data_IF_427306943973
#
_entry.id   IF_427306943973
#
_cell.length_a   1.000
_cell.length_b   1.000
_cell.length_c   1.000
_cell.angle_alpha   90.00
_cell.angle_beta   90.00
_cell.angle_gamma   90.00
#
_symmetry.space_group_name_H-M   'P 1'
#
loop_
_entity.id
_entity.type
_entity.pdbx_description
1 polymer ?
#
# COMPACT_ATOMS: atom_id res chain seq x y z
N UNK A 1 -27.71 -6.16 19.37
CA UNK A 1 -26.76 -5.94 18.83
C UNK A 1 -27.19 -4.25 17.61
N UNK A 2 -28.74 -3.83 17.93
CA UNK A 2 -29.02 -2.66 17.30
C UNK A 2 -28.12 -1.68 18.18
N UNK A 3 -28.19 -1.45 19.04
CA UNK A 3 -26.98 -0.51 20.13
C UNK A 3 -25.79 -0.59 19.23
N UNK A 4 -25.11 -1.44 19.07
CA UNK A 4 -23.80 -1.65 18.44
C UNK A 4 -23.50 -0.93 16.94
N UNK A 5 -24.44 -1.25 16.42
CA UNK A 5 -24.80 -0.72 15.01
C UNK A 5 -25.30 0.49 15.15
N UNK A 6 -25.80 1.35 15.90
CA UNK A 6 -26.51 2.93 16.11
C UNK A 6 -25.05 3.70 16.36
N UNK A 7 -23.97 2.87 17.58
CA UNK A 7 -22.85 3.74 17.46
C UNK A 7 -21.72 3.76 16.50
N UNK A 8 -21.98 2.42 15.68
CA UNK A 8 -20.93 2.45 14.38
C UNK A 8 -21.33 3.45 13.34
N UNK A 9 -23.00 3.41 13.19
CA UNK A 9 -23.59 4.69 12.35
C UNK A 9 -23.10 6.22 12.79
N UNK A 10 -23.61 6.19 14.01
CA UNK A 10 -22.94 7.32 14.88
C UNK A 10 -21.80 7.87 14.81
N UNK A 11 -20.78 6.97 14.77
CA UNK A 11 -19.08 7.07 14.25
C UNK A 11 -18.53 7.61 12.81
N UNK A 12 -19.55 7.01 12.21
CA UNK A 12 -19.60 7.33 10.51
C UNK A 12 -19.92 8.39 10.21
N UNK A 13 -20.89 8.92 10.98
CA UNK A 13 -21.75 10.37 10.52
C UNK A 13 -20.83 11.14 11.47
N UNK A 14 -20.45 11.15 11.94
CA UNK A 14 -18.99 12.19 12.55
C UNK A 14 -17.95 12.65 11.71
N UNK A 15 -17.48 10.92 11.24
CA UNK A 15 -16.35 11.59 10.15
C UNK A 15 -17.25 11.91 8.87
N UNK A 16 -18.08 11.61 8.32
CA UNK A 16 -18.43 12.47 7.32
C UNK A 16 -18.79 14.01 7.67
N UNK A 17 -19.20 14.62 8.71
CA UNK A 17 -19.68 15.68 9.16
C UNK A 17 -17.99 16.24 9.30
N UNK A 18 -16.87 15.61 9.49
CA UNK A 18 -15.77 16.10 9.53
C UNK A 18 -14.62 16.61 8.36
N UNK A 19 -15.75 16.34 7.01
CA UNK A 19 -15.37 15.97 5.95
C UNK A 19 -13.68 15.59 5.63
N UNK A 20 -13.25 14.62 6.42
CA UNK A 20 -12.09 13.87 6.15
C UNK A 20 -11.81 13.08 4.88
N UNK A 21 -13.46 12.63 4.33
CA UNK A 21 -13.48 11.73 3.51
C UNK A 21 -13.51 12.74 1.99
N UNK A 22 -14.05 14.18 2.02
CA UNK A 22 -13.74 14.83 1.72
C UNK A 22 -12.18 15.35 1.14
N UNK A 23 -11.44 15.49 1.89
CA UNK A 23 -10.21 16.05 2.01
C UNK A 23 -9.08 14.47 1.04
N UNK A 24 -9.61 13.32 2.05
CA UNK A 24 -9.34 12.18 0.54
C UNK A 24 -9.42 12.54 -0.43
N UNK A 25 -10.66 12.41 -1.13
CA UNK A 25 -11.22 12.34 -2.40
C UNK A 25 -10.84 13.74 -3.05
N UNK A 26 -11.02 14.71 -2.72
CA UNK A 26 -9.71 16.18 -2.97
C UNK A 26 -8.00 15.61 -3.29
N UNK A 27 -7.51 15.05 -2.49
CA UNK A 27 -6.17 14.89 -2.58
C UNK A 27 -6.51 13.70 -3.70
N UNK A 28 -6.54 12.84 -3.54
CA UNK A 28 -7.12 11.92 -5.20
C UNK A 28 -7.25 12.36 -6.33
N UNK A 29 -8.31 13.57 -6.29
CA UNK A 29 -8.76 14.39 -7.68
C UNK A 29 -7.70 15.23 -8.38
N UNK A 30 -6.78 16.08 -7.25
CA UNK A 30 -5.55 16.14 -7.98
C UNK A 30 -4.47 15.30 -8.00
N UNK A 31 -3.97 14.40 -7.19
CA UNK A 31 -2.08 13.70 -7.17
C UNK A 31 -2.42 12.47 -8.14
N UNK A 32 -4.21 11.90 -8.57
CA UNK A 32 -4.16 10.63 -9.47
C UNK A 32 -3.98 11.68 -11.24
N UNK A 33 -4.14 12.67 -11.41
CA UNK A 33 -4.07 13.12 -12.84
C UNK A 33 -3.08 13.91 -12.89
N UNK A 34 -2.10 13.83 -12.04
CA UNK A 34 -0.77 14.80 -12.24
C UNK A 34 0.17 13.06 -12.73
N UNK A 35 0.20 11.83 -11.38
CA UNK A 35 0.58 10.59 -12.18
C UNK A 35 -0.12 10.44 -13.24
N UNK A 36 -1.16 10.64 -13.40
CA UNK A 36 -1.68 10.03 -15.15
C UNK A 36 -0.87 10.95 -16.18
N UNK A 37 -0.62 12.35 -15.43
CA UNK A 37 0.01 13.20 -16.98
C UNK A 37 1.62 12.61 -16.68
N UNK A 38 2.08 12.27 -15.79
CA UNK A 38 3.74 11.79 -15.35
C UNK A 38 3.98 10.62 -16.15
N UNK A 39 3.09 9.55 -15.99
CA UNK A 39 2.95 8.57 -16.75
C UNK A 39 2.61 8.49 -18.41
N UNK A 40 2.43 9.27 -18.38
CA UNK A 40 1.36 9.83 -20.10
C UNK A 40 3.08 9.98 -20.73
N UNK A 41 3.43 11.70 -20.39
CA UNK A 41 4.75 11.65 -20.83
C UNK A 41 6.32 11.00 -20.63
N UNK A 42 6.03 10.61 -19.84
CA UNK A 42 7.20 9.26 -20.20
C UNK A 42 7.17 8.56 -20.85
N UNK A 43 5.85 8.12 -21.44
CA UNK A 43 5.53 7.00 -22.95
C UNK A 43 5.67 7.97 -23.88
N UNK A 44 5.32 9.36 -23.65
CA UNK A 44 5.45 10.14 -24.90
C UNK A 44 6.79 10.10 -25.10
N UNK A 45 7.80 10.37 -24.30
CA UNK A 45 9.52 11.20 -23.88
C UNK A 45 10.19 9.23 -25.02
N UNK A 46 9.79 8.11 -24.09
CA UNK A 46 10.27 6.93 -24.39
C UNK A 46 10.10 6.67 -25.40
N UNK A 47 8.90 6.78 -26.21
CA UNK A 47 8.46 6.89 -28.11
C UNK A 47 9.07 7.60 -28.58
N UNK A 48 9.81 9.19 -28.37
CA UNK A 48 9.92 10.39 -29.01
C UNK A 48 12.09 9.73 -29.04
N UNK A 49 12.39 9.33 -27.53
CA UNK A 49 14.05 8.76 -27.40
C UNK A 49 14.33 7.52 -28.45
N UNK A 50 13.06 6.59 -28.59
CA UNK A 50 13.45 5.70 -29.41
C UNK A 50 12.78 5.59 -31.00
N UNK A 51 12.76 6.40 -31.42
CA UNK A 51 11.61 6.80 -32.95
C UNK A 51 11.03 5.61 -33.26
N UNK A 52 10.54 5.28 -32.25
CA UNK A 52 9.71 3.79 -32.64
C UNK A 52 8.25 3.96 -31.82
N UNK A 53 7.31 2.88 -32.02
CA UNK A 53 5.97 2.74 -31.13
C UNK A 53 6.17 1.35 -30.56
N UNK A 54 6.67 0.25 -31.14
CA UNK A 54 6.89 -0.59 -30.74
C UNK A 54 7.80 -1.02 -29.34
N UNK A 55 6.87 -1.86 -28.44
CA UNK A 55 7.15 -1.90 -27.51
C UNK A 55 7.99 -3.11 -27.25
N UNK A 56 8.35 -3.64 -28.76
CA UNK A 56 9.57 -4.86 -28.17
C UNK A 56 10.98 -4.05 -28.17
N UNK A 57 10.79 -3.22 -29.09
CA UNK A 57 12.26 -2.37 -28.78
C UNK A 57 12.40 -1.58 -28.06
N UNK A 58 11.57 -1.29 -27.24
CA UNK A 58 11.57 -0.58 -25.57
C UNK A 58 12.11 -1.24 -24.84
N UNK A 59 12.01 -2.40 -24.94
CA UNK A 59 11.91 -3.73 -23.80
C UNK A 59 13.18 -4.32 -23.93
N UNK A 60 13.70 -4.42 -25.41
CA UNK A 60 15.07 -5.03 -25.71
C UNK A 60 16.14 -3.84 -25.59
N UNK A 61 15.26 -2.88 -25.26
CA UNK A 61 16.95 -1.57 -24.85
C UNK A 61 16.85 -1.38 -23.32
N UNK A 62 15.69 -2.05 -22.85
CA UNK A 62 15.48 -1.78 -21.22
C UNK A 62 16.62 -3.57 -20.90
N UNK A 63 16.49 -4.31 -21.31
CA UNK A 63 17.20 -5.56 -21.34
C UNK A 63 18.88 -5.32 -21.67
N UNK A 64 19.29 -4.74 -22.67
CA UNK A 64 20.56 -4.33 -23.11
C UNK A 64 20.77 -3.59 -22.10
N UNK A 65 20.31 -2.47 -21.29
CA UNK A 65 20.78 -1.66 -20.56
C UNK A 65 20.96 -2.15 -19.04
N UNK A 66 20.13 -2.88 -18.80
CA UNK A 66 20.03 -3.86 -17.53
C UNK A 66 21.16 -4.88 -17.69
N UNK A 67 21.52 -5.22 -18.51
CA UNK A 67 22.95 -6.36 -18.67
C UNK A 67 23.97 -5.62 -19.18
N UNK A 68 24.23 -4.33 -19.37
CA UNK A 68 25.33 -3.79 -19.20
C UNK A 68 25.73 -3.21 -18.36
N UNK A 69 25.09 -2.89 -17.19
CA UNK A 69 24.45 -2.76 -15.39
C UNK A 69 25.50 -3.88 -15.01
N UNK A 70 24.69 -5.17 -15.33
CA UNK A 70 25.36 -6.55 -15.04
C UNK A 70 26.64 -6.68 -15.20
N UNK A 71 27.32 -6.59 -15.82
CA UNK A 71 28.60 -6.71 -16.73
C UNK A 71 29.70 -5.53 -15.91
N UNK A 72 28.91 -4.55 -15.03
CA UNK A 72 30.01 -3.27 -14.55
C UNK A 72 30.29 -4.30 -12.91
N UNK A 73 31.92 -4.54 -12.80
CA UNK A 73 32.24 -5.46 -11.78
C UNK A 73 32.25 -4.93 -10.32
N UNK A 74 31.67 -3.75 -10.37
CA UNK A 74 31.58 -3.00 -8.97
C UNK A 74 30.06 -3.13 -8.16
N UNK A 75 29.65 -3.86 -8.75
CA UNK A 75 27.90 -3.84 -8.20
C UNK A 75 27.94 -4.60 -7.22
N UNK A 76 27.18 -4.31 -6.11
CA UNK A 76 26.95 -5.04 -4.84
C UNK A 76 25.49 -6.49 -5.16
N UNK A 77 25.91 -8.03 -4.71
CA UNK A 77 25.45 -8.98 -5.31
C UNK A 77 23.72 -9.07 -5.22
N UNK A 78 23.79 -8.33 -4.21
CA UNK A 78 21.96 -8.26 -4.29
C UNK A 78 21.25 -7.20 -5.60
N UNK A 79 22.04 -6.46 -5.43
CA UNK A 79 22.06 -5.28 -6.84
C UNK A 79 22.26 -6.40 -8.05
N UNK A 80 22.79 -6.81 -8.44
CA UNK A 80 23.16 -8.50 -9.00
C UNK A 80 22.17 -9.33 -9.20
N UNK A 81 21.74 -9.91 -8.32
CA UNK A 81 20.79 -10.70 -8.55
C UNK A 81 19.50 -10.19 -9.00
N UNK A 82 19.04 -8.85 -8.15
CA UNK A 82 18.50 -7.77 -8.70
C UNK A 82 17.95 -7.60 -10.57
N UNK A 83 19.18 -7.45 -10.53
CA UNK A 83 18.96 -7.07 -12.11
C UNK A 83 19.38 -8.31 -12.89
N UNK A 84 19.23 -10.16 -12.59
CA UNK A 84 19.32 -11.29 -12.88
C UNK A 84 17.83 -11.26 -13.67
N UNK A 85 17.26 -11.15 -12.09
CA UNK A 85 15.88 -12.13 -12.21
C UNK A 85 15.04 -10.81 -12.87
N UNK A 86 15.39 -9.51 -13.05
CA UNK A 86 14.47 -8.16 -14.03
C UNK A 86 15.05 -8.80 -15.29
N UNK A 87 16.08 -9.14 -15.85
CA UNK A 87 16.34 -8.95 -17.28
C UNK A 87 15.59 -10.91 -17.46
N UNK A 88 15.93 -11.61 -16.52
CA UNK A 88 15.23 -13.01 -17.17
C UNK A 88 13.43 -12.36 -16.91
N UNK A 89 12.78 -11.76 -16.26
CA UNK A 89 11.63 -11.55 -16.80
C UNK A 89 11.00 -10.55 -18.04
N UNK A 90 11.79 -9.39 -18.08
CA UNK A 90 11.73 -9.03 -19.43
C UNK A 90 12.45 -10.13 -20.50
N UNK A 91 13.34 -10.76 -20.12
CA UNK A 91 13.20 -11.81 -21.86
C UNK A 91 11.88 -12.54 -21.93
N UNK A 92 11.66 -13.10 -20.97
CA UNK A 92 10.03 -14.22 -21.03
C UNK A 92 8.81 -13.00 -21.47
N UNK A 93 8.61 -12.15 -21.28
CA UNK A 93 7.61 -11.45 -21.51
C UNK A 93 8.15 -11.17 -23.50
N UNK A 94 9.40 -10.72 -23.64
CA UNK A 94 9.37 -10.69 -25.25
C UNK A 94 9.49 -12.09 -25.93
N UNK A 95 9.40 -13.16 -25.50
CA UNK A 95 9.23 -14.96 -25.57
C UNK A 95 8.44 -15.05 -26.15
N UNK A 96 7.22 -14.68 -24.96
CA UNK A 96 5.79 -15.21 -25.39
C UNK A 96 4.52 -13.85 -25.94
N UNK A 97 5.29 -12.96 -26.07
CA UNK A 97 4.72 -11.82 -27.16
C UNK A 97 3.80 -10.76 -26.02
N UNK A 98 4.37 -10.82 -24.79
CA UNK A 98 3.33 -10.16 -23.87
C UNK A 98 3.56 -8.87 -23.53
N UNK A 99 3.18 -7.47 -23.66
CA UNK A 99 3.31 -6.73 -23.25
C UNK A 99 3.42 -5.85 -22.04
N UNK A 100 4.24 -5.83 -21.35
CA UNK A 100 4.02 -5.21 -20.08
C UNK A 100 3.77 -3.50 -19.65
N UNK A 101 3.68 -2.56 -21.03
CA UNK A 101 3.84 -1.31 -20.98
C UNK A 101 2.45 -1.07 -21.77
N UNK A 102 1.89 -2.25 -21.74
CA UNK A 102 0.20 -1.95 -22.48
C UNK A 102 -0.44 -0.97 -21.86
N UNK A 103 -0.70 0.13 -22.80
CA UNK A 103 -1.60 1.44 -22.14
C UNK A 103 -3.11 0.84 -22.22
N UNK A 104 -3.50 1.32 -20.87
CA UNK A 104 -4.86 1.30 -20.55
C UNK A 104 -4.77 1.81 -19.02
N UNK A 105 -6.58 2.10 -18.50
CA UNK A 105 -6.66 2.53 -17.68
C UNK A 105 -6.36 0.96 -16.39
N UNK A 106 -6.58 -0.16 -16.46
CA UNK A 106 -6.30 -1.40 -15.70
C UNK A 106 -4.48 -1.72 -15.46
N UNK A 107 -3.73 -0.94 -16.26
CA UNK A 107 -2.94 -0.95 -16.35
C UNK A 107 -1.92 0.01 -15.10
N UNK A 108 -2.79 1.18 -15.79
CA UNK A 108 -2.21 2.64 -14.43
C UNK A 108 -3.08 1.70 -12.95
N UNK A 109 -4.55 1.38 -12.95
CA UNK A 109 -4.85 0.74 -11.66
C UNK A 109 -3.61 -0.07 -10.83
N UNK A 110 -3.63 -0.86 -11.79
CA UNK A 110 -2.18 -2.09 -11.28
C UNK A 110 -0.83 -1.30 -10.70
N UNK A 111 -0.21 -0.31 -11.73
CA UNK A 111 0.74 0.48 -11.21
C UNK A 111 1.09 1.24 -10.26
N UNK A 112 -0.28 2.07 -10.18
CA UNK A 112 -0.92 2.45 -9.18
C UNK A 112 -0.87 2.00 -7.53
N UNK A 113 -1.82 0.89 -7.75
CA UNK A 113 -1.68 -0.02 -6.42
C UNK A 113 -0.41 -0.29 -6.20
N UNK A 114 0.81 -1.01 -7.06
CA UNK A 114 1.87 -2.10 -6.72
C UNK A 114 3.00 -0.58 -6.42
N UNK A 115 3.31 0.78 -6.60
CA UNK A 115 4.02 1.92 -6.03
C UNK A 115 3.15 2.34 -4.99
N UNK A 116 1.62 2.91 -4.66
CA UNK A 116 1.03 3.15 -3.66
C UNK A 116 0.97 2.33 -2.55
N UNK A 117 1.09 1.34 -2.59
CA UNK A 117 1.16 0.53 -0.86
C UNK A 117 1.66 0.61 -0.02
N UNK A 118 2.82 0.45 -0.02
CA UNK A 118 3.81 0.98 1.07
C UNK A 118 3.86 2.31 1.57
N UNK A 119 3.08 3.42 0.78
CA UNK A 119 3.42 4.86 1.25
C UNK A 119 1.84 5.89 1.32
N UNK A 120 1.47 5.82 0.13
CA UNK A 120 0.39 6.80 -0.80
C UNK A 120 -0.92 6.25 0.18
N UNK A 121 -1.00 4.58 0.30
CA UNK A 121 -2.49 4.12 1.06
C UNK A 121 -2.24 4.39 2.30
N UNK A 122 -1.10 4.13 2.50
CA UNK A 122 -0.71 3.89 4.41
C UNK A 122 -0.50 5.64 4.62
N UNK A 123 -0.63 6.51 3.98
CA UNK A 123 -0.89 7.71 4.57
C UNK A 123 -2.46 8.27 4.14
N UNK A 124 -2.87 7.82 3.55
CA UNK A 124 -4.29 8.27 3.41
C UNK A 124 -5.42 7.32 4.77
N UNK A 125 -5.13 6.02 5.04
CA UNK A 125 -5.58 5.40 5.94
C UNK A 125 -5.59 6.55 7.34
N UNK A 126 -3.92 6.53 7.54
CA UNK A 126 -3.57 7.65 8.83
C UNK A 126 -4.16 8.59 9.07
N UNK A 127 -4.67 9.53 7.95
CA UNK A 127 -5.35 10.88 8.06
C UNK A 127 -6.95 10.53 8.63
N UNK A 128 -7.38 9.48 8.39
CA UNK A 128 -8.90 8.95 9.01
C UNK A 128 -8.31 8.31 10.34
N UNK A 129 -7.56 7.22 10.95
CA UNK A 129 -7.63 6.67 11.64
C UNK A 129 -7.17 7.21 12.94
N UNK A 130 -6.31 8.19 12.85
CA UNK A 130 -5.51 9.15 13.80
C UNK A 130 -6.57 10.02 14.30
N UNK A 131 -7.11 10.36 13.45
CA UNK A 131 -8.22 11.45 14.04
C UNK A 131 -9.06 11.09 14.64
N UNK A 132 -10.07 9.75 14.61
CA UNK A 132 -10.42 9.05 15.09
C UNK A 132 -10.96 8.75 16.64
N UNK A 133 -10.03 8.90 17.36
CA UNK A 133 -9.90 8.69 18.92
C UNK A 133 -8.84 10.34 19.38
N UNK A 134 -7.73 10.47 18.67
CA UNK A 134 -7.20 11.79 19.18
C UNK A 134 -8.23 13.14 18.90
N UNK A 135 -8.69 12.81 17.38
CA UNK A 135 -10.10 14.39 17.27
C UNK A 135 -10.78 14.64 18.16
N UNK A 136 -11.67 13.25 18.69
CA UNK A 136 -12.63 13.95 19.99
C UNK A 136 -11.84 14.09 21.35
N UNK A 137 -10.81 14.02 21.16
CA UNK A 137 -9.93 14.18 22.92
C UNK A 137 -9.66 15.44 22.63
N UNK A 138 -9.09 16.37 21.74
CA UNK A 138 -8.75 17.54 21.40
C UNK A 138 -9.90 18.23 21.13
N UNK A 139 -11.24 17.92 20.31
CA UNK A 139 -12.69 18.71 20.39
C UNK A 139 -13.31 18.46 21.96
N UNK A 140 -12.76 18.09 22.93
CA UNK A 140 -13.36 17.71 24.27
C UNK A 140 -14.22 16.82 24.53
N UNK A 141 -15.08 16.49 23.11
CA UNK A 141 -16.08 15.40 23.04
C UNK A 141 -16.37 13.90 24.06
N UNK A 142 -14.90 13.83 24.16
CA UNK A 142 -14.76 11.98 24.29
C UNK A 142 -15.52 12.01 26.12
N UNK A 143 -15.08 13.21 26.82
CA UNK A 143 -15.81 13.48 28.10
C UNK A 143 -17.23 13.24 28.36
N UNK A 144 -18.18 13.60 27.28
CA UNK A 144 -19.22 13.65 26.85
C UNK A 144 -20.16 12.06 26.78
N UNK A 145 -18.74 11.41 25.89
CA UNK A 145 -19.44 9.95 25.55
C UNK A 145 -19.36 9.15 26.82
N UNK A 146 -18.15 9.49 27.18
CA UNK A 146 -17.97 8.45 28.74
C UNK A 146 -18.29 8.75 29.99
N UNK A 147 -19.81 9.38 30.06
CA UNK A 147 -20.92 9.98 30.74
C UNK A 147 -22.09 8.82 30.07
N UNK A 148 -22.35 8.37 29.46
CA UNK A 148 -23.45 7.35 28.39
C UNK A 148 -23.00 6.23 29.51
N UNK A 149 -24.23 5.27 29.62
CA UNK A 149 -23.96 4.32 31.06
C UNK A 149 -23.33 2.55 29.63
N UNK A 150 -22.31 3.15 28.86
CA UNK A 150 -21.35 1.98 28.14
C UNK A 150 -20.51 1.89 28.28
N UNK A 151 -20.50 0.68 28.31
CA UNK A 151 -18.46 0.00 28.63
C UNK A 151 -18.00 0.46 27.53
N UNK A 152 -16.72 1.17 28.21
CA UNK A 152 -15.59 1.98 27.35
C UNK A 152 -15.34 1.28 26.15
N UNK A 153 -14.85 -0.53 26.35
CA UNK A 153 -14.19 -1.11 25.49
C UNK A 153 -15.43 -1.22 23.91
N UNK A 154 -16.89 -1.31 24.42
CA UNK A 154 -18.08 -0.92 23.24
C UNK A 154 -17.87 -0.03 22.39
N UNK A 155 -17.19 1.20 23.55
CA UNK A 155 -16.79 3.01 22.33
C UNK A 155 -15.64 2.58 21.37
N UNK A 156 -14.52 2.16 21.89
CA UNK A 156 -13.92 1.49 21.28
C UNK A 156 -13.62 0.80 19.79
N UNK A 157 -14.13 -0.25 20.28
CA UNK A 157 -14.55 -1.20 19.28
C UNK A 157 -15.72 -0.89 18.44
N UNK A 158 -16.44 0.00 18.40
CA UNK A 158 -17.46 0.63 17.53
C UNK A 158 -16.64 1.86 16.90
N UNK A 159 -15.56 2.30 17.24
CA UNK A 159 -14.91 3.09 16.57
C UNK A 159 -13.75 2.24 15.71
N UNK A 160 -13.23 1.45 15.96
CA UNK A 160 -11.99 0.49 15.51
C UNK A 160 -12.99 -0.28 14.12
N UNK A 161 -14.53 -0.49 14.16
CA UNK A 161 -15.43 -1.41 13.37
C UNK A 161 -15.72 -0.48 11.84
N UNK A 162 -16.03 1.27 12.53
CA UNK A 162 -16.03 1.89 11.84
C UNK A 162 -14.65 2.71 10.93
N UNK A 163 -13.73 2.40 11.36
CA UNK A 163 -12.59 2.81 11.11
C UNK A 163 -11.82 1.68 9.93
N UNK A 164 -12.25 0.51 10.14
CA UNK A 164 -12.18 -0.89 8.89
C UNK A 164 -13.32 -0.47 7.38
N UNK A 165 -14.45 -0.47 8.07
CA UNK A 165 -15.12 0.54 6.97
C UNK A 165 -14.81 1.38 6.08
N UNK A 166 -14.63 2.63 6.64
CA UNK A 166 -13.90 3.64 5.82
C UNK A 166 -12.43 3.34 5.57
N UNK A 167 -11.55 2.83 5.40
CA UNK A 167 -10.40 1.90 5.23
C UNK A 167 -11.01 1.20 4.07
N UNK A 168 -11.63 0.36 3.88
CA UNK A 168 -12.35 -0.14 2.55
C UNK A 168 -12.92 0.73 1.71
N UNK A 169 -13.49 1.95 2.42
CA UNK A 169 -13.94 3.00 1.20
C UNK A 169 -12.96 3.70 0.30
N UNK A 170 -12.06 4.01 1.41
CA UNK A 170 -11.09 4.90 0.72
C UNK A 170 -10.64 4.01 0.07
N UNK A 171 -9.81 2.61 -0.14
CA UNK A 171 -9.31 1.78 -1.08
C UNK A 171 -10.14 1.38 -2.69
N UNK A 172 -11.31 1.69 -2.26
CA UNK A 172 -12.57 1.86 -3.35
C UNK A 172 -12.61 3.04 -3.79
N UNK A 173 -12.29 4.23 -3.71
CA UNK A 173 -12.39 5.55 -3.91
C UNK A 173 -10.94 5.64 -4.63
N UNK A 174 -9.64 5.45 -4.23
CA UNK A 174 -8.24 5.26 -4.83
C UNK A 174 -8.52 4.08 -6.03
N UNK A 175 -9.36 3.47 -6.31
CA UNK A 175 -9.83 2.47 -7.76
C UNK A 175 -10.38 2.78 -8.70
N UNK A 176 -11.34 3.39 -8.06
CA UNK A 176 -12.14 4.43 -8.71
C UNK A 176 -11.98 5.32 -9.29
N UNK A 177 -11.04 6.49 -8.65
CA UNK A 177 -10.11 7.34 -9.14
C UNK A 177 -9.47 7.46 -10.28
N UNK A 178 -8.36 6.39 -9.97
CA UNK A 178 -7.22 5.86 -10.83
C UNK A 178 -7.72 5.19 -12.13
N UNK A 179 -9.38 4.31 -11.82
CA UNK A 179 -9.66 3.33 -13.37
C UNK A 179 -9.99 5.04 -14.33
N UNK A 180 -11.44 5.71 -13.18
CA UNK A 180 -11.98 6.75 -14.31
C UNK A 180 -11.00 7.54 -14.73
N UNK A 181 -10.16 8.09 -14.19
CA UNK A 181 -8.88 9.40 -14.69
C UNK A 181 -7.84 8.70 -15.56
N UNK A 182 -7.66 7.77 -15.19
CA UNK A 182 -6.65 7.24 -16.71
C UNK A 182 -7.09 6.49 -17.22
N UNK A 183 -8.42 5.93 -17.43
CA UNK A 183 -9.30 5.67 -18.66
C UNK A 183 -9.66 6.56 -19.56
N UNK A 184 -9.95 7.93 -19.00
CA UNK A 184 -10.07 9.52 -20.22
C UNK A 184 -8.69 9.24 -20.69
N UNK A 185 -7.33 8.90 -20.63
CA UNK A 185 -6.46 9.10 -21.17
C UNK A 185 -6.02 8.16 -21.97
N UNK A 186 -5.89 6.98 -21.18
CA UNK A 186 -5.08 5.72 -21.75
C UNK A 186 -6.34 5.03 -22.31
N UNK A 187 -7.87 4.94 -22.16
CA UNK A 187 -8.55 3.94 -22.53
C UNK A 187 -8.84 3.23 -22.06
N UNK A 188 -9.92 2.36 -21.51
CA UNK A 188 -10.89 1.41 -21.21
C UNK A 188 -10.67 -0.10 -21.24
N UNK A 189 -9.54 -0.60 -22.12
CA UNK A 189 -8.95 -2.17 -22.03
C UNK A 189 -7.62 -1.88 -21.13
N UNK A 190 -7.68 -3.72 -21.72
CA UNK A 190 -6.37 -4.30 -20.70
C UNK A 190 -6.93 -4.84 -19.20
N UNK A 191 -8.02 -5.54 -19.67
CA UNK A 191 -8.38 -6.31 -18.01
C UNK A 191 -8.18 -7.48 -18.44
N UNK A 192 -7.95 -8.17 -19.56
CA UNK A 192 -7.61 -9.65 -19.91
C UNK A 192 -6.20 -9.76 -20.40
N UNK A 193 -5.26 -8.67 -20.16
CA UNK A 193 -3.85 -9.17 -20.44
C UNK A 193 -3.16 -10.07 -19.28
N UNK A 194 -2.54 -10.53 -20.40
CA UNK A 194 -1.73 -12.02 -19.40
C UNK A 194 -0.80 -11.13 -18.13
N UNK A 195 -0.64 -10.91 -17.19
CA UNK A 195 0.15 -10.57 -16.23
C UNK A 195 1.59 -11.76 -15.50
N UNK A 196 2.28 -12.01 -15.74
CA UNK A 196 2.93 -12.90 -14.49
C UNK A 196 2.89 -12.77 -13.77
N UNK A 197 2.86 -14.36 -12.74
CA UNK A 197 2.92 -14.34 -11.29
C UNK A 197 3.16 -15.45 -10.67
N UNK A 198 3.81 -15.62 -9.65
CA UNK A 198 4.21 -17.10 -9.03
C UNK A 198 5.71 -16.93 -9.00
N UNK A 199 6.42 -16.07 -9.37
CA UNK A 199 7.83 -16.03 -8.67
C UNK A 199 8.11 -16.42 -7.46
N UNK A 200 8.59 -17.79 -6.80
CA UNK A 200 8.61 -18.41 -5.73
C UNK A 200 10.22 -18.22 -5.26
N UNK A 201 11.32 -17.45 -5.12
CA UNK A 201 12.68 -17.54 -4.96
C UNK A 201 12.78 -19.00 -3.69
N UNK A 202 13.29 -19.61 -4.18
CA UNK A 202 14.01 -20.63 -3.04
C UNK A 202 15.38 -20.60 -3.62
N UNK A 203 16.25 -19.68 -2.37
CA UNK A 203 17.80 -19.88 -2.02
C UNK A 203 18.39 -19.70 -3.09
N UNK A 204 18.14 -18.19 -3.95
CA UNK A 204 19.56 -18.15 -5.48
C UNK A 204 19.18 -18.72 -6.99
N UNK A 205 17.60 -19.37 -6.56
CA UNK A 205 17.07 -19.94 -8.05
C UNK A 205 15.63 -19.20 -7.97
N UNK A 206 15.04 -18.89 -9.09
CA UNK A 206 13.92 -18.28 -9.34
C UNK A 206 13.55 -19.84 -10.00
N UNK A 207 12.35 -20.51 -9.10
CA UNK A 207 11.36 -21.81 -9.28
C UNK A 207 10.72 -21.37 -10.38
N UNK A 208 10.60 -21.19 -11.83
CA UNK A 208 9.71 -21.06 -12.46
C UNK A 208 8.58 -21.75 -12.76
N UNK A 209 8.18 -22.88 -11.87
CA UNK A 209 7.36 -24.18 -12.06
C UNK A 209 5.96 -23.26 -11.52
N UNK A 210 6.07 -22.48 -10.98
CA UNK A 210 4.32 -21.81 -10.54
C UNK A 210 4.35 -19.77 -11.18
N UNK A 211 4.98 -20.20 -11.89
CA UNK A 211 4.90 -18.77 -12.64
C UNK A 211 3.66 -19.14 -13.96
N UNK A 212 2.28 -18.60 -13.44
CA UNK A 212 1.45 -18.87 -14.01
C UNK A 212 0.60 -17.38 -14.69
N UNK A 213 0.33 -17.24 -16.20
CA UNK A 213 -0.40 -16.32 -16.74
C UNK A 213 -1.68 -16.16 -15.89
N UNK A 214 -1.91 -15.25 -14.96
CA UNK A 214 -3.40 -14.73 -14.37
C UNK A 214 -4.11 -13.30 -15.84
N UNK A 215 -5.42 -13.77 -15.69
CA UNK A 215 -5.66 -11.77 -16.17
C UNK A 215 -5.48 -11.26 -15.76
N UNK A 216 -5.17 -10.16 -15.85
CA UNK A 216 -5.39 -8.61 -15.03
C UNK A 216 -6.62 -8.27 -14.14
N UNK A 217 -7.06 -8.45 -14.73
CA UNK A 217 -8.58 -8.27 -13.79
C UNK A 217 -8.44 -9.34 -12.41
N UNK A 218 -7.86 -10.50 -12.52
CA UNK A 218 -7.57 -11.42 -11.35
C UNK A 218 -6.30 -11.24 -10.19
N UNK A 219 -5.36 -10.18 -11.07
CA UNK A 219 -4.25 -9.92 -10.31
C UNK A 219 -4.55 -8.39 -9.84
N UNK A 220 -5.20 -7.45 -9.81
CA UNK A 220 -5.75 -6.66 -9.50
C UNK A 220 -6.63 -6.74 -8.52
N UNK A 221 -7.03 -7.30 -8.27
CA UNK A 221 -8.11 -8.18 -7.25
C UNK A 221 -7.24 -8.78 -6.35
N UNK A 222 -6.05 -9.07 -6.42
CA UNK A 222 -4.69 -9.47 -5.43
C UNK A 222 -4.39 -8.88 -4.93
N UNK A 223 -3.42 -7.69 -5.97
CA UNK A 223 -2.75 -6.33 -5.12
C UNK A 223 -4.10 -5.26 -4.27
N UNK A 224 -5.10 -5.71 -4.65
CA UNK A 224 -6.23 -4.98 -3.80
C UNK A 224 -6.43 -5.33 -2.63
N UNK A 225 -6.84 -7.05 -2.34
CA UNK A 225 -6.48 -7.75 -1.25
C UNK A 225 -5.21 -7.27 -0.31
N UNK A 226 -4.26 -7.29 -0.90
CA UNK A 226 -2.79 -7.23 -0.23
C UNK A 226 -2.81 -5.76 0.32
N UNK A 227 -2.98 -5.00 -0.29
CA UNK A 227 -3.16 -3.60 -0.38
C UNK A 227 -4.23 -2.89 1.08
N UNK A 228 -5.50 -4.16 0.55
CA UNK A 228 -6.02 -3.75 1.78
C UNK A 228 -5.44 -4.28 3.20
N UNK A 229 -5.30 -5.49 3.42
CA UNK A 229 -4.62 -5.77 4.75
C UNK A 229 -3.55 -4.86 4.87
N UNK A 230 -2.69 -4.22 3.87
CA UNK A 230 -1.83 -3.53 4.68
C UNK A 230 -2.24 -2.41 5.49
N UNK A 231 -3.47 -1.92 4.82
CA UNK A 231 -3.90 -1.11 5.30
C UNK A 231 -4.89 -1.10 6.42
N UNK A 232 -5.25 -2.46 6.58
CA UNK A 232 -5.79 -2.42 7.82
C UNK A 232 -4.67 -2.66 8.66
N UNK A 233 -3.12 -3.13 8.57
CA UNK A 233 -1.97 -3.15 9.55
C UNK A 233 -1.74 -1.77 10.29
N UNK A 234 -1.94 -0.97 9.06
CA UNK A 234 -1.42 0.55 9.28
C UNK A 234 -2.83 1.47 9.54
N UNK A 235 -3.90 0.99 9.80
CA UNK A 235 -4.68 1.71 10.28
C UNK A 235 -4.94 1.54 11.52
N UNK A 236 -4.45 -0.18 12.04
CA UNK A 236 -4.52 -0.20 13.53
C UNK A 236 -3.87 -0.46 14.13
N UNK A 237 -2.04 0.24 13.89
CA UNK A 237 -1.00 1.06 14.48
C UNK A 237 -1.49 2.39 14.66
N UNK A 238 -2.10 3.12 13.60
CA UNK A 238 -2.47 4.63 13.81
C UNK A 238 -3.15 4.90 14.28
N UNK A 239 -4.28 3.89 14.86
CA UNK A 239 -5.43 3.77 15.79
C UNK A 239 -4.59 3.61 17.20
N UNK A 240 -3.57 2.48 17.51
CA UNK A 240 -2.94 2.94 19.04
C UNK A 240 -2.35 3.73 18.75
N UNK A 241 -1.67 4.78 17.83
CA UNK A 241 -1.38 6.18 18.14
C UNK A 241 -2.22 7.12 18.38
N UNK A 242 -3.57 7.02 18.01
CA UNK A 242 -4.54 7.90 17.95
C UNK A 242 -4.97 8.20 19.77
N UNK A 243 -5.16 6.41 20.01
CA UNK A 243 -5.23 6.12 21.68
C UNK A 243 -4.47 6.57 22.70
N UNK A 244 -3.19 6.69 22.46
CA UNK A 244 -1.49 7.48 22.85
C UNK A 244 -1.42 8.57 23.07
N UNK A 245 -1.22 9.02 22.06
CA UNK A 245 -1.29 10.59 21.67
C UNK A 245 -2.27 11.52 21.80
N UNK A 246 -2.63 12.36 22.55
CA UNK A 246 -3.47 13.39 22.59
C UNK A 246 -4.02 14.50 21.82
N UNK A 247 -3.03 14.68 21.12
CA UNK A 247 -2.47 15.38 19.71
C UNK A 247 -3.05 15.22 18.19
N UNK A 248 -3.95 15.81 17.24
CA UNK A 248 -3.70 14.81 16.21
C UNK A 248 -2.78 15.14 15.37
N UNK A 249 -2.88 16.64 14.97
CA UNK A 249 -1.30 16.72 14.71
C UNK A 249 0.28 15.91 15.17
N UNK A 250 0.44 15.45 16.51
CA UNK A 250 1.56 15.09 16.56
C UNK A 250 1.40 13.35 16.46
N UNK A 251 0.41 12.94 16.53
CA UNK A 251 -0.21 11.74 15.77
C UNK A 251 0.61 11.24 15.05
N UNK A 252 -0.23 12.35 13.44
CA UNK A 252 0.07 12.39 12.30
C UNK A 252 1.67 12.48 12.58
N UNK A 253 2.66 13.22 12.91
CA UNK A 253 3.58 13.38 12.48
C UNK A 253 4.49 12.02 13.51
N UNK A 254 3.92 11.30 14.08
CA UNK A 254 4.60 10.34 14.37
C UNK A 254 4.48 9.00 13.25
N UNK A 255 2.95 8.71 13.01
CA UNK A 255 2.76 7.85 12.34
C UNK A 255 3.82 8.04 10.35
N UNK A 256 3.54 9.11 10.35
CA UNK A 256 4.39 9.71 9.25
C UNK A 256 5.70 9.10 9.13
N UNK A 257 6.54 9.84 9.78
CA UNK A 257 7.46 9.33 10.19
C UNK A 257 8.34 7.68 10.33
N UNK A 258 7.51 7.56 10.94
CA UNK A 258 7.43 5.68 11.04
C UNK A 258 7.58 4.67 9.64
N UNK A 259 6.13 5.29 9.05
CA UNK A 259 6.38 4.71 7.59
C UNK A 259 7.78 5.40 6.46
N UNK A 260 8.25 6.84 6.76
CA UNK A 260 9.07 7.29 6.45
C UNK A 260 10.56 6.48 7.02
N UNK A 261 11.06 6.27 7.58
CA UNK A 261 11.78 5.32 8.56
C UNK A 261 12.56 4.25 8.15
N UNK A 262 10.79 3.68 7.76
CA UNK A 262 10.72 2.19 6.88
C UNK A 262 11.50 1.90 5.67
N UNK A 263 11.07 2.83 4.76
CA UNK A 263 11.61 2.93 3.25
C UNK A 263 13.04 3.34 3.04
N UNK A 264 13.30 4.14 4.31
CA UNK A 264 14.87 4.85 4.34
C UNK A 264 15.60 3.33 5.10
N UNK A 265 14.99 2.82 6.34
CA UNK A 265 15.85 1.64 6.41
C UNK A 265 16.13 0.65 5.48
N UNK A 266 14.85 0.00 4.41
CA UNK A 266 15.28 -0.80 3.70
C UNK A 266 16.30 -0.47 2.09
N UNK A 267 16.64 0.76 2.41
CA UNK A 267 17.68 1.40 1.70
C UNK A 267 18.89 1.06 1.93
N UNK A 268 18.97 1.46 3.64
CA UNK A 268 20.28 1.54 4.16
C UNK A 268 20.88 0.35 4.98
N UNK A 269 19.91 -0.21 5.61
CA UNK A 269 20.26 -1.30 6.62
C UNK A 269 19.91 -2.48 6.24
N UNK A 270 20.55 -3.03 4.78
CA UNK A 270 20.67 -4.13 4.43
C UNK A 270 21.62 -5.19 5.12
N UNK A 271 22.43 -5.29 5.92
CA UNK A 271 23.43 -5.58 6.63
C UNK A 271 22.24 -6.17 7.96
N UNK A 272 21.39 -5.29 8.20
CA UNK A 272 20.72 -5.58 9.87
C UNK A 272 19.57 -6.27 9.80
N UNK A 273 19.98 -7.34 9.98
CA UNK A 273 18.85 -8.57 10.37
C UNK A 273 17.82 -8.17 11.09
N UNK A 274 17.77 -7.53 12.41
CA UNK A 274 16.60 -6.71 12.71
C UNK A 274 15.85 -5.82 11.77
N UNK A 275 15.86 -5.03 11.15
CA UNK A 275 15.45 -4.32 10.61
C UNK A 275 14.54 -5.03 9.53
N UNK A 276 14.12 -6.25 9.56
CA UNK A 276 12.74 -7.32 8.86
C UNK A 276 11.68 -7.36 9.94
N UNK A 277 11.83 -6.69 10.92
CA UNK A 277 10.97 -7.22 12.26
C UNK A 277 10.10 -5.56 11.74
N UNK A 278 10.76 -4.32 11.19
CA UNK A 278 10.17 -3.44 11.45
C UNK A 278 8.67 -3.15 10.45
N UNK A 279 7.63 -2.82 10.95
CA UNK A 279 6.21 -3.36 10.25
C UNK A 279 6.02 -2.49 8.96
N UNK A 280 6.67 -1.27 8.92
CA UNK A 280 7.34 -0.43 7.26
C UNK A 280 8.06 -1.15 6.32
N UNK A 281 8.94 -2.14 6.77
CA UNK A 281 10.03 -2.46 5.63
C UNK A 281 9.13 -3.59 4.97
N UNK A 282 8.01 -4.02 6.08
CA UNK A 282 7.11 -5.33 5.14
C UNK A 282 5.66 -5.03 4.54
N UNK A 283 5.68 -3.51 3.87
CA UNK A 283 4.32 -2.88 3.51
C UNK A 283 4.50 -3.43 1.85
N UNK A 284 5.26 -4.09 1.17
CA UNK A 284 5.37 -3.47 -0.21
C UNK A 284 4.91 -5.42 -0.51
N UNK A 285 3.88 -6.04 -0.08
CA UNK A 285 3.49 -7.47 -0.10
C UNK A 285 3.22 -7.52 -1.72
N UNK A 286 2.69 -6.68 -2.60
CA UNK A 286 2.73 -6.74 -3.98
C UNK A 286 3.81 -6.96 -4.73
N UNK A 287 5.25 -6.83 -4.15
CA UNK A 287 6.18 -7.24 -4.88
C UNK A 287 6.23 -8.67 -4.60
N UNK A 288 6.09 -9.69 -3.90
CA UNK A 288 5.83 -10.92 -4.02
C UNK A 288 4.79 -11.53 -5.01
N UNK A 289 3.87 -10.48 -5.40
CA UNK A 289 2.74 -11.21 -6.69
C UNK A 289 3.18 -10.81 -8.06
N UNK A 290 4.21 -9.82 -8.30
CA UNK A 290 4.93 -9.37 -9.43
C UNK A 290 6.46 -10.09 -9.36
N UNK A 291 6.89 -11.03 -8.36
CA UNK A 291 7.89 -11.68 -8.33
C UNK A 291 9.18 -10.55 -8.14
N UNK A 292 9.33 -9.56 -7.37
CA UNK A 292 10.45 -8.82 -7.31
C UNK A 292 11.34 -9.08 -6.20
N UNK A 293 12.35 -8.92 -6.28
CA UNK A 293 12.56 -9.40 -5.22
C UNK A 293 13.10 -8.54 -3.89
N UNK A 294 12.46 -8.65 -2.95
CA UNK A 294 12.52 -7.60 -1.36
C UNK A 294 14.01 -7.28 -1.20
N UNK A 295 13.62 -6.29 -0.51
CA UNK A 295 14.80 -5.43 -0.24
C UNK A 295 15.82 -5.33 0.47
N UNK A 296 15.15 -6.61 1.46
CA UNK A 296 16.45 -6.97 2.16
C UNK A 296 16.09 -8.91 2.33
N UNK A 297 17.59 -9.64 2.45
CA UNK A 297 17.71 -11.15 2.48
C UNK A 297 16.32 -11.78 3.55
N UNK A 298 15.91 -12.70 3.01
CA UNK A 298 15.30 -13.66 4.15
C UNK A 298 13.74 -12.84 4.29
N UNK A 299 13.55 -12.24 3.85
CA UNK A 299 12.02 -11.85 3.70
C UNK A 299 11.18 -12.74 2.20
N UNK A 300 10.02 -12.99 3.07
CA UNK A 300 9.17 -14.14 2.48
C UNK A 300 7.99 -13.21 2.54
N UNK A 301 7.20 -13.41 2.14
CA UNK A 301 5.69 -13.25 1.36
C UNK A 301 5.08 -13.62 3.14
N UNK A 302 4.94 -15.30 3.50
CA UNK A 302 4.45 -15.39 4.72
C UNK A 302 5.16 -14.84 5.82
N UNK A 303 6.20 -14.59 5.43
CA UNK A 303 7.16 -14.03 7.21
C UNK A 303 6.36 -12.42 7.19
N UNK A 304 6.33 -11.47 5.93
CA UNK A 304 5.69 -10.50 5.61
C UNK A 304 4.46 -10.15 6.24
N UNK A 305 3.38 -10.83 6.39
CA UNK A 305 1.85 -11.06 6.36
C UNK A 305 1.34 -11.56 8.05
N UNK A 306 2.98 -12.66 8.64
CA UNK A 306 2.99 -12.96 9.90
C UNK A 306 3.59 -11.70 10.83
N UNK A 307 4.57 -11.27 10.25
CA UNK A 307 5.31 -9.85 11.14
C UNK A 307 4.28 -8.75 11.07
N UNK A 308 3.37 -8.44 9.80
CA UNK A 308 2.13 -7.62 10.02
C UNK A 308 1.38 -7.60 10.96
N UNK A 309 0.77 -9.18 10.78
CA UNK A 309 -0.47 -9.59 12.13
C UNK A 309 0.28 -9.25 12.74
N UNK A 310 1.18 -9.60 13.47
CA UNK A 310 1.56 -9.69 15.10
C UNK A 310 1.86 -8.04 15.52
N UNK A 311 2.33 -7.09 14.65
CA UNK A 311 1.99 -5.86 14.55
C UNK A 311 0.75 -5.43 14.87
N UNK A 312 -0.29 -6.00 14.04
CA UNK A 312 -1.57 -5.28 13.62
C UNK A 312 -2.23 -6.00 15.42
N UNK A 313 -2.06 -7.09 15.73
CA UNK A 313 -2.67 -7.60 16.62
C UNK A 313 -1.99 -6.86 18.58
N UNK A 314 -0.87 -6.70 18.24
CA UNK A 314 0.04 -5.83 19.43
C UNK A 314 -0.59 -4.59 19.84
N UNK A 315 -0.64 -3.78 18.44
CA UNK A 315 -1.46 -2.64 18.72
C UNK A 315 -2.60 -2.94 19.15
N UNK A 316 -3.60 -3.65 18.35
CA UNK A 316 -5.28 -2.98 19.05
C UNK A 316 -4.90 -4.05 20.80
N UNK A 317 -4.41 -4.41 21.45
CA UNK A 317 -3.88 -5.41 22.56
C UNK A 317 -3.74 -3.96 23.74
N UNK A 318 -2.72 -3.18 22.77
CA UNK A 318 -2.05 -1.94 23.53
C UNK A 318 -3.47 -1.16 23.59
N UNK A 319 -4.31 -0.77 22.50
CA UNK A 319 -4.85 -0.05 22.21
C UNK A 319 -5.96 0.13 23.19
N UNK A 320 -6.56 -1.09 23.25
CA UNK A 320 -7.98 -2.21 24.20
C UNK A 320 -7.45 -1.79 25.71
N UNK A 321 -6.12 -1.64 26.01
CA UNK A 321 -5.46 -1.82 27.55
C UNK A 321 -5.22 -0.81 28.13
N UNK A 322 -5.07 0.21 27.21
CA UNK A 322 -4.63 1.86 27.56
C UNK A 322 -6.26 2.35 27.73
N UNK A 323 -7.31 2.34 26.70
CA UNK A 323 -8.56 2.69 26.80
C UNK A 323 -9.29 2.26 27.87
N UNK A 324 -9.17 1.16 28.11
CA UNK A 324 -10.17 0.86 29.33
C UNK A 324 -9.49 0.79 30.83
N UNK A 325 -7.99 1.17 31.02
CA UNK A 325 -7.81 1.56 31.96
C UNK A 325 -7.31 2.92 32.10
N UNK A 326 -7.54 3.99 31.38
CA UNK A 326 -7.21 5.29 31.66
C UNK A 326 -8.57 5.89 31.93
N UNK A 327 -7.71 6.35 33.11
CA UNK A 327 -8.91 7.59 33.63
C UNK A 327 -8.92 8.79 33.18
N UNK A 328 -9.67 9.08 31.92
CA UNK A 328 -10.05 10.17 31.24
C UNK A 328 -11.00 11.43 31.79
N UNK A 329 -11.77 11.47 32.73
CA UNK A 329 -11.94 12.86 33.88
C UNK A 329 -11.24 13.52 34.60
N UNK A 330 -10.19 13.53 34.15
CA UNK A 330 -8.96 14.48 34.33
C UNK A 330 -8.82 15.69 33.48
#
# INVERSE_FOLDING_TARGET
MREFANLVLNESEKIYRKKRIFVVMLILAILIPLFVYAQYREIETTQKRLGTTDWKVSLQQQIVDSQNRLNNSRLPEEWRDWLKVRVEQQQYYLDHDINPMAPGAPTFVRAFIEQGITLFIPLLVMIVAIDIVSGERSDGTMKMLLTRPIRRWKILLSKYVTMLFFISLILLLVGLFAYILSGLVFGYSGWNLPVLTGFVIDKETLNTNFVHLIPQWQYILMAYGLAWFVAIVVGTISFMVSVLIRNTPAGMGVMLAALIAGGILSSFATSWEGAKYIFSVNLSLTDYLSGKLPALQGLSMGFSLMNLTVWAVVSLIISFLVFTKQDMLN
#
